data_IF_245421229012
#
_entry.id   IF_245421229012
#
_cell.length_a   1.000
_cell.length_b   1.000
_cell.length_c   1.000
_cell.angle_alpha   90.00
_cell.angle_beta   90.00
_cell.angle_gamma   90.00
#
_symmetry.space_group_name_H-M   'P 1'
#
loop_
_entity.id
_entity.type
_entity.pdbx_description
1 polymer ?
#
# COMPACT_ATOMS: atom_id res chain seq x y z
N UNK A 1 0.43 8.52 1.69
CA UNK A 1 -0.36 8.65 2.89
C UNK A 1 -2.17 9.14 2.23
N UNK A 2 -1.73 10.36 1.44
CA UNK A 2 -2.70 10.85 1.10
C UNK A 2 -4.20 9.42 0.25
N UNK A 3 -3.79 9.18 0.11
CA UNK A 3 -4.31 7.93 -0.72
C UNK A 3 -5.75 7.10 0.63
N UNK A 4 -4.35 6.89 1.68
CA UNK A 4 -4.46 6.12 2.78
C UNK A 4 -6.13 7.23 3.77
N UNK A 5 -5.38 8.43 3.09
CA UNK A 5 -6.49 8.68 4.29
C UNK A 5 -8.05 9.54 3.31
N UNK A 6 -7.63 9.18 2.25
CA UNK A 6 -9.10 9.13 1.27
C UNK A 6 -9.69 7.87 1.69
N UNK A 7 -8.93 6.32 1.22
CA UNK A 7 -9.88 5.36 1.68
C UNK A 7 -10.43 5.16 3.27
N UNK A 8 -9.70 5.95 4.18
CA UNK A 8 -10.54 5.88 5.31
C UNK A 8 -11.41 7.10 5.66
N UNK A 9 -11.73 7.68 4.64
CA UNK A 9 -13.09 8.89 4.51
C UNK A 9 -13.44 8.34 4.02
N UNK A 10 -13.96 7.52 2.98
CA UNK A 10 -14.84 7.04 2.40
C UNK A 10 -15.56 5.90 3.13
N UNK A 11 -14.86 5.33 4.07
CA UNK A 11 -15.67 4.75 4.77
C UNK A 11 -16.50 4.96 5.87
N UNK A 12 -16.20 6.45 6.59
CA UNK A 12 -16.81 7.28 7.59
C UNK A 12 -16.48 8.95 7.09
N UNK A 13 -16.84 9.77 7.21
CA UNK A 13 -16.77 10.64 7.44
C UNK A 13 -16.48 11.00 9.30
N UNK A 14 -14.65 11.94 9.09
CA UNK A 14 -13.95 11.71 10.33
C UNK A 14 -13.06 12.87 10.50
N UNK A 15 -13.02 13.40 11.65
CA UNK A 15 -12.06 14.42 12.39
C UNK A 15 -10.57 13.44 11.96
N UNK A 16 -9.85 14.86 12.44
CA UNK A 16 -8.35 14.54 12.33
C UNK A 16 -7.85 13.37 13.59
N UNK A 17 -8.35 13.74 14.46
CA UNK A 17 -8.24 12.50 15.52
C UNK A 17 -9.10 11.01 15.49
N UNK A 18 -10.06 11.10 15.13
CA UNK A 18 -10.84 9.91 14.45
C UNK A 18 -9.87 8.93 13.30
N UNK A 19 -9.17 10.02 12.56
CA UNK A 19 -8.13 9.21 11.02
C UNK A 19 -7.07 8.71 12.44
N UNK A 20 -6.35 9.64 13.13
CA UNK A 20 -4.72 8.86 13.99
C UNK A 20 -5.98 7.62 14.68
N UNK A 21 -6.84 7.37 14.84
CA UNK A 21 -7.27 6.41 15.98
C UNK A 21 -7.69 5.36 15.38
N UNK A 22 -8.08 5.30 14.13
CA UNK A 22 -8.71 4.62 12.85
C UNK A 22 -7.04 4.11 11.97
N UNK A 23 -5.97 4.79 12.40
CA UNK A 23 -4.57 4.54 11.44
C UNK A 23 -3.91 3.42 12.68
N UNK A 24 -3.82 3.83 13.74
CA UNK A 24 -3.22 3.22 15.17
C UNK A 24 -4.44 1.57 15.14
N UNK A 25 -5.53 1.59 14.82
CA UNK A 25 -6.44 0.30 15.26
C UNK A 25 -6.61 -0.73 13.66
N UNK A 26 -5.47 -0.40 12.76
CA UNK A 26 -5.82 -1.07 11.67
C UNK A 26 -4.67 -0.75 10.38
N UNK A 27 -5.02 0.29 10.20
CA UNK A 27 -3.79 0.47 9.31
C UNK A 27 -2.22 0.21 9.45
N UNK A 28 -2.07 0.95 10.77
CA UNK A 28 -0.89 0.86 11.33
C UNK A 28 0.11 -0.37 11.25
N UNK A 29 -0.76 -1.60 11.13
CA UNK A 29 -0.45 -2.71 11.01
C UNK A 29 0.87 -3.19 9.59
N UNK A 30 0.80 -2.02 8.67
CA UNK A 30 1.68 -2.10 7.26
C UNK A 30 2.05 -1.36 6.97
N UNK A 31 1.45 0.19 7.28
CA UNK A 31 1.86 1.39 7.16
C UNK A 31 2.34 2.28 8.38
N UNK A 32 3.20 2.92 8.43
CA UNK A 32 3.77 3.69 9.65
C UNK A 32 3.46 5.19 9.18
N UNK A 33 2.52 5.66 9.75
CA UNK A 33 2.07 7.17 9.98
C UNK A 33 2.23 8.07 11.34
N UNK A 34 2.65 9.13 11.39
CA UNK A 34 2.97 10.06 12.52
C UNK A 34 1.78 11.04 12.09
N UNK A 35 0.98 11.54 13.63
CA UNK A 35 0.12 12.38 13.44
C UNK A 35 0.53 13.64 12.66
N UNK A 36 1.57 14.00 12.58
CA UNK A 36 2.48 14.90 11.35
C UNK A 36 2.29 14.84 9.89
N UNK A 37 2.14 13.61 9.42
CA UNK A 37 2.08 13.26 8.29
C UNK A 37 0.35 12.72 8.40
N UNK A 38 -0.41 12.17 9.10
CA UNK A 38 -2.05 12.53 8.84
C UNK A 38 -2.62 13.81 8.83
N UNK A 39 -1.24 14.68 9.37
CA UNK A 39 -2.17 16.40 9.35
C UNK A 39 -1.64 16.93 7.78
N UNK A 40 -0.16 16.55 7.40
CA UNK A 40 0.06 17.39 5.78
C UNK A 40 -0.77 16.75 5.07
N UNK A 41 -1.01 14.98 5.05
CA UNK A 41 -1.95 14.54 4.24
C UNK A 41 -3.27 15.23 4.45
N UNK A 42 -3.88 15.63 5.13
CA UNK A 42 -5.49 16.03 5.28
C UNK A 42 -4.85 17.77 4.76
N UNK A 43 -3.98 18.49 5.26
CA UNK A 43 -4.01 19.52 4.40
C UNK A 43 -3.66 19.73 2.76
N UNK A 44 -2.88 18.48 2.32
CA UNK A 44 -2.60 18.89 1.01
C UNK A 44 -4.43 18.18 0.31
N UNK A 45 -4.93 17.14 0.58
CA UNK A 45 -6.62 17.05 0.26
C UNK A 45 -7.26 17.63 0.46
N UNK A 46 -7.11 18.93 1.53
CA UNK A 46 -7.82 20.19 1.42
C UNK A 46 -7.53 21.11 0.11
N UNK A 47 -6.59 21.01 0.37
CA UNK A 47 -5.78 22.41 -0.92
C UNK A 47 -6.00 21.81 -2.37
N UNK A 48 -6.10 20.60 -2.62
CA UNK A 48 -6.34 20.33 -3.59
C UNK A 48 -8.07 19.92 -4.12
N UNK A 49 -8.71 20.44 -3.18
CA UNK A 49 -10.30 20.04 -3.58
C UNK A 49 -10.71 18.73 -3.38
N UNK A 50 -10.33 17.55 -2.93
CA UNK A 50 -10.37 16.62 -2.83
C UNK A 50 -11.18 15.78 -1.74
N UNK A 51 -10.95 16.47 -0.27
CA UNK A 51 -12.04 16.65 0.73
C UNK A 51 -12.08 17.54 1.07
N UNK A 52 -13.18 17.98 1.86
CA UNK A 52 -13.63 19.09 2.68
C UNK A 52 -14.20 18.86 3.75
N UNK A 53 -14.75 20.41 4.80
CA UNK A 53 -14.99 20.48 5.79
C UNK A 53 -16.38 20.05 5.71
N UNK A 54 -17.16 18.94 6.44
CA UNK A 54 -18.38 18.71 6.21
C UNK A 54 -19.29 19.81 7.17
N UNK A 55 -18.82 19.17 8.31
CA UNK A 55 -19.27 20.44 9.66
C UNK A 55 -17.86 20.11 11.02
N UNK A 56 -18.52 21.36 11.36
CA UNK A 56 -17.41 22.07 12.56
C UNK A 56 -18.54 21.33 13.93
N UNK A 57 -18.35 20.06 14.76
CA UNK A 57 -18.80 20.02 16.54
C UNK A 57 -18.59 20.54 17.07
N UNK A 58 -19.12 21.14 18.13
CA UNK A 58 -19.39 21.54 19.35
C UNK A 58 -17.92 21.09 20.35
N UNK A 59 -16.88 22.43 20.74
CA UNK A 59 -15.72 21.44 21.31
C UNK A 59 -14.83 22.70 21.31
N UNK A 60 -14.05 22.69 21.93
CA UNK A 60 -13.20 23.63 22.51
C UNK A 60 -12.64 24.55 21.47
N UNK A 61 -12.10 24.25 20.53
CA UNK A 61 -11.70 24.62 19.11
C UNK A 61 -12.13 24.63 17.92
N UNK A 62 -13.56 23.83 18.05
CA UNK A 62 -14.37 23.07 16.78
C UNK A 62 -13.80 21.92 15.86
N UNK A 63 -14.40 20.78 16.75
CA UNK A 63 -13.74 19.92 16.14
C UNK A 63 -14.06 19.77 14.25
N UNK A 64 -13.31 19.95 13.23
CA UNK A 64 -13.83 19.72 12.08
C UNK A 64 -13.90 18.06 11.60
N UNK A 65 -14.90 17.79 10.65
CA UNK A 65 -15.38 16.70 10.14
C UNK A 65 -15.07 16.73 8.71
N UNK A 66 -13.99 15.97 8.55
CA UNK A 66 -13.80 15.97 6.79
C UNK A 66 -14.54 14.70 5.86
N UNK A 67 -14.73 15.14 5.07
CA UNK A 67 -15.39 14.29 3.93
C UNK A 67 -15.26 14.47 2.69
N UNK A 68 -15.12 13.29 1.94
CA UNK A 68 -14.74 13.06 0.47
C UNK A 68 -15.35 13.76 -0.54
N UNK A 69 -14.85 14.24 -1.42
CA UNK A 69 -15.50 15.18 -2.91
C UNK A 69 -15.94 14.13 -4.12
N UNK A 70 -16.14 14.49 -4.85
CA UNK A 70 -16.42 13.54 -5.87
C UNK A 70 -15.07 13.08 -6.84
N UNK A 71 -14.05 14.60 -6.70
CA UNK A 71 -12.97 14.69 -6.92
C UNK A 71 -11.75 13.59 -6.25
N UNK A 72 -11.66 13.58 -5.30
CA UNK A 72 -11.53 13.07 -3.70
C UNK A 72 -12.16 11.39 -4.34
N UNK A 73 -13.19 10.82 -4.49
CA UNK A 73 -13.58 9.77 -4.97
C UNK A 73 -12.80 8.87 -5.85
N UNK A 74 -12.63 9.91 -7.64
CA UNK A 74 -12.49 9.85 -8.60
C UNK A 74 -10.63 9.91 -8.16
N UNK A 75 -10.24 10.68 -7.19
CA UNK A 75 -8.95 10.43 -7.29
C UNK A 75 -8.60 9.20 -6.74
N UNK A 76 -9.62 8.69 -5.68
CA UNK A 76 -9.02 7.65 -4.79
C UNK A 76 -9.12 6.44 -5.82
N UNK A 77 -10.09 6.27 -6.33
CA UNK A 77 -9.96 5.30 -7.56
C UNK A 77 -9.11 5.40 -8.66
N UNK A 78 -8.72 6.18 -8.74
CA UNK A 78 -7.46 6.34 -10.21
C UNK A 78 -6.43 5.93 -9.67
N UNK A 79 -6.00 6.03 -8.19
CA UNK A 79 -4.99 5.05 -7.41
C UNK A 79 -5.33 3.90 -7.27
N UNK A 80 -6.32 3.43 -6.89
CA UNK A 80 -6.60 1.55 -6.72
C UNK A 80 -5.87 1.11 -7.93
N UNK A 81 -6.31 1.84 -9.11
CA UNK A 81 -6.43 0.83 -10.54
C UNK A 81 -5.59 1.44 -11.32
N UNK A 82 -4.74 2.04 -11.41
CA UNK A 82 -3.38 2.70 -12.19
C UNK A 82 -2.42 1.38 -11.53
N UNK A 83 -0.99 1.70 -12.22
CA UNK A 83 -0.17 0.51 -12.00
C UNK A 83 0.65 1.07 -10.54
N UNK A 84 1.25 0.11 -10.03
CA UNK A 84 2.11 0.39 -8.82
C UNK A 84 3.53 1.28 -8.84
N UNK A 85 3.35 2.37 -8.49
CA UNK A 85 4.24 3.36 -8.53
C UNK A 85 5.01 2.76 -6.98
N UNK A 86 5.95 3.44 -7.19
CA UNK A 86 6.87 3.97 -5.36
C UNK A 86 7.57 2.99 -5.25
N UNK A 87 8.44 3.29 -4.18
CA UNK A 87 9.47 2.64 -3.71
C UNK A 87 9.56 1.42 -2.56
N UNK A 88 7.91 1.43 -1.97
CA UNK A 88 7.37 0.51 -1.08
C UNK A 88 6.62 -0.26 -1.82
N UNK A 89 6.66 -1.43 -2.10
CA UNK A 89 5.97 -2.62 -2.69
C UNK A 89 4.72 -2.87 -1.51
N UNK A 90 5.35 -3.18 -0.97
CA UNK A 90 4.40 -4.29 0.48
C UNK A 90 3.28 -3.02 1.00
N UNK A 91 3.91 -1.55 1.28
CA UNK A 91 2.74 -0.59 1.59
C UNK A 91 1.79 -0.44 0.91
N UNK A 92 2.63 -0.13 -0.63
CA UNK A 92 1.58 0.44 -1.45
C UNK A 92 0.40 -1.14 -1.83
N UNK A 93 0.65 -2.12 -1.85
CA UNK A 93 -0.34 -3.24 -2.31
C UNK A 93 -1.22 -4.05 -1.09
N UNK A 94 -0.59 -4.11 0.02
CA UNK A 94 -1.22 -3.75 1.75
C UNK A 94 -2.66 -2.55 1.40
N UNK A 95 -1.63 -1.70 1.41
CA UNK A 95 -3.31 -0.45 1.39
C UNK A 95 -3.98 -0.88 0.49
N UNK A 96 -3.87 -0.77 -0.81
CA UNK A 96 -4.90 -1.18 -2.15
C UNK A 96 -5.65 -2.53 -1.76
N UNK A 97 -5.15 -3.46 -1.01
CA UNK A 97 -5.71 -4.82 -0.65
C UNK A 97 -6.87 -4.59 0.80
N UNK A 98 -6.31 -3.28 2.18
CA UNK A 98 -6.63 -2.99 2.58
C UNK A 98 -8.21 -2.03 2.12
N UNK A 99 -8.80 -1.71 1.42
CA UNK A 99 -9.41 -0.81 0.57
C UNK A 99 -9.95 -1.71 -0.92
N UNK A 100 -9.92 -2.61 -0.75
CA UNK A 100 -9.93 -3.40 -2.06
C UNK A 100 -11.72 -3.54 -2.01
N UNK A 101 -12.26 -3.77 -1.07
CA UNK A 101 -14.28 -3.76 -0.93
C UNK A 101 -14.51 -2.16 -1.32
N UNK A 102 -13.63 -1.00 -1.24
CA UNK A 102 -14.50 0.34 -1.96
C UNK A 102 -14.57 0.18 -3.30
N UNK A 103 -14.16 -0.94 -3.89
CA UNK A 103 -14.35 -0.69 -5.69
C UNK A 103 -15.50 -1.95 -5.89
N UNK A 104 -15.59 -2.01 -7.45
CA UNK A 104 -16.55 -2.43 -7.90
C UNK A 104 -16.07 -3.92 -7.93
N UNK A 105 -16.94 -5.10 -7.98
CA UNK A 105 -16.37 -6.23 -7.40
C UNK A 105 -15.54 -7.02 -9.19
N UNK A 106 -16.26 -6.10 -10.33
CA UNK A 106 -15.04 -6.25 -11.46
C UNK A 106 -14.19 -5.96 -11.24
N UNK A 107 -13.48 -5.03 -10.67
CA UNK A 107 -12.18 -4.37 -10.16
C UNK A 107 -10.94 -4.65 -9.99
N UNK A 108 -12.02 -5.70 -8.73
CA UNK A 108 -10.76 -6.15 -7.61
C UNK A 108 -9.43 -6.96 -8.34
N UNK A 109 -10.42 -8.27 -9.09
CA UNK A 109 -9.37 -9.27 -9.67
C UNK A 109 -8.32 -8.72 -10.64
N UNK A 110 -8.63 -7.54 -11.69
CA UNK A 110 -7.44 -6.89 -12.01
C UNK A 110 -6.50 -5.77 -11.12
N UNK A 111 -7.08 -5.64 -10.30
CA UNK A 111 -6.26 -4.68 -9.37
C UNK A 111 -5.39 -5.95 -8.55
N UNK A 112 -5.83 -6.63 -7.71
CA UNK A 112 -4.89 -7.89 -7.21
C UNK A 112 -4.11 -8.59 -8.54
N UNK A 113 -4.35 -8.58 -9.53
CA UNK A 113 -2.73 -8.88 -10.92
C UNK A 113 -2.42 -8.12 -10.99
N UNK A 114 -2.31 -6.35 -10.85
CA UNK A 114 -1.77 -5.74 -11.40
C UNK A 114 -0.36 -5.82 -9.88
N UNK A 115 -1.32 -6.19 -9.01
CA UNK A 115 -0.04 -5.95 -7.99
C UNK A 115 0.68 -7.46 -7.68
N UNK A 116 0.44 -8.40 -8.27
CA UNK A 116 1.20 -10.03 -8.65
C UNK A 116 1.95 -9.42 -9.89
N UNK A 117 1.45 -8.65 -10.74
CA UNK A 117 2.45 -8.65 -11.93
C UNK A 117 3.81 -7.38 -11.42
N UNK A 118 3.60 -6.87 -10.66
CA UNK A 118 4.62 -6.01 -10.00
C UNK A 118 5.65 -6.62 -8.94
N UNK A 119 4.97 -7.38 -7.89
CA UNK A 119 5.74 -8.40 -7.16
C UNK A 119 6.97 -9.53 -8.46
N UNK A 120 6.06 -9.49 -9.38
CA UNK A 120 6.91 -11.18 -10.30
C UNK A 120 8.24 -9.87 -10.95
N UNK A 121 8.04 -8.70 -11.31
CA UNK A 121 9.00 -7.42 -11.90
C UNK A 121 9.92 -7.68 -10.60
N UNK A 122 10.07 -7.36 -9.92
CA UNK A 122 10.84 -6.85 -8.65
C UNK A 122 11.73 -8.01 -8.39
N UNK A 123 10.67 -9.27 -8.14
CA UNK A 123 11.50 -10.72 -7.75
C UNK A 123 12.64 -10.61 -9.23
N UNK A 124 11.84 -10.73 -10.51
CA UNK A 124 12.63 -10.98 -11.64
C UNK A 124 14.37 -10.07 -11.10
N UNK A 125 14.04 -8.54 -11.05
CA UNK A 125 15.31 -7.81 -10.83
C UNK A 125 16.31 -8.51 -9.68
N UNK A 126 15.33 -8.60 -8.50
CA UNK A 126 16.53 -9.59 -7.41
C UNK A 126 16.93 -11.22 -7.72
N UNK A 127 16.07 -11.63 -8.64
CA UNK A 127 16.70 -13.12 -9.53
C UNK A 127 17.83 -12.64 -10.05
N UNK A 128 17.87 -11.37 -10.88
CA UNK A 128 19.00 -11.15 -11.94
C UNK A 128 19.98 -10.73 -10.86
N UNK A 129 20.12 -10.10 -9.65
CA UNK A 129 21.21 -9.86 -9.06
C UNK A 129 21.76 -10.59 -7.94
N UNK A 130 20.89 -11.83 -7.88
CA UNK A 130 21.56 -13.19 -7.17
C UNK A 130 22.35 -13.45 -8.41
N UNK A 131 22.32 -14.08 -9.58
CA UNK A 131 22.87 -14.49 -10.92
C UNK A 131 23.89 -13.79 -10.91
N UNK A 132 24.14 -12.20 -11.05
CA UNK A 132 25.19 -11.28 -11.03
C UNK A 132 26.38 -11.52 -9.83
N UNK A 133 25.68 -11.64 -8.68
CA UNK A 133 26.99 -11.52 -7.48
C UNK A 133 27.59 -13.01 -7.32
N UNK A 134 26.56 -14.45 -7.93
CA UNK A 134 27.49 -15.53 -7.63
C UNK A 134 28.64 -15.91 -8.88
N UNK A 135 29.24 -14.76 -9.60
CA UNK A 135 29.37 -14.83 -10.86
C UNK A 135 31.23 -13.61 -10.13
N UNK A 136 30.87 -13.33 -9.08
CA UNK A 136 32.08 -12.07 -8.57
C UNK A 136 32.87 -12.95 -7.98
N UNK A 137 34.60 -12.51 -8.32
CA UNK A 137 35.43 -13.35 -7.20
C UNK A 137 35.47 -12.48 -6.00
N UNK A 138 35.52 -12.74 -4.78
CA UNK A 138 35.81 -11.97 -3.98
C UNK A 138 37.09 -12.97 -3.04
N UNK A 139 37.47 -11.28 -2.73
CA UNK A 139 38.74 -11.49 -2.11
C UNK A 139 38.63 -12.85 -0.18
N UNK A 140 39.91 -13.44 -0.04
CA UNK A 140 39.46 -13.84 1.17
C UNK A 140 39.15 -13.05 2.37
N UNK A 141 39.81 -11.63 2.53
CA UNK A 141 39.51 -10.89 3.44
C UNK A 141 37.97 -10.46 3.43
N UNK A 142 37.26 -10.42 2.64
CA UNK A 142 36.08 -10.11 2.56
C UNK A 142 34.89 -10.80 2.06
N UNK A 143 34.86 -12.64 2.16
CA UNK A 143 34.30 -13.37 2.51
C UNK A 143 33.10 -13.51 3.27
N UNK A 144 33.49 -12.84 4.22
CA UNK A 144 32.55 -13.05 5.65
C UNK A 144 31.55 -12.05 5.60
N UNK A 145 32.19 -10.70 5.45
CA UNK A 145 31.13 -9.65 4.74
C UNK A 145 30.56 -9.69 4.10
N UNK A 146 30.50 -10.52 2.80
CA UNK A 146 29.86 -10.41 1.36
C UNK A 146 28.66 -11.29 1.91
N UNK A 147 29.06 -12.44 2.70
CA UNK A 147 27.86 -13.47 3.42
C UNK A 147 26.73 -12.96 3.66
N UNK A 148 27.05 -11.88 4.49
CA UNK A 148 26.12 -10.84 5.54
C UNK A 148 25.53 -10.64 5.00
N UNK A 149 25.53 -9.60 3.67
CA UNK A 149 25.19 -8.94 2.70
C UNK A 149 24.41 -9.60 1.68
N UNK A 150 24.84 -10.80 0.85
CA UNK A 150 24.01 -11.82 0.50
C UNK A 150 22.73 -12.38 0.88
N UNK A 151 22.84 -12.56 2.23
CA UNK A 151 21.44 -12.85 3.20
C UNK A 151 20.33 -11.79 3.31
N UNK A 152 20.97 -10.73 3.07
CA UNK A 152 20.01 -9.63 3.11
C UNK A 152 19.22 -9.89 1.27
N UNK A 153 19.95 -10.07 0.47
CA UNK A 153 19.21 -10.37 -1.19
C UNK A 153 18.79 -11.64 -0.65
N UNK A 154 18.84 -12.51 -0.55
CA UNK A 154 18.26 -13.79 -0.22
C UNK A 154 16.87 -14.05 0.60
N UNK A 155 17.18 -12.75 1.84
CA UNK A 155 15.56 -12.73 2.20
C UNK A 155 14.94 -11.71 1.43
N UNK A 156 15.61 -10.58 0.54
CA UNK A 156 14.29 -9.91 -0.31
C UNK A 156 13.52 -10.80 -1.47
N UNK A 157 14.03 -11.94 -2.30
CA UNK A 157 13.48 -13.13 -2.61
C UNK A 157 13.01 -13.71 -1.90
N UNK A 158 13.04 -14.39 -0.79
CA UNK A 158 12.26 -15.33 -0.06
C UNK A 158 11.03 -14.75 0.29
N UNK A 159 11.31 -12.90 0.55
CA UNK A 159 9.85 -11.97 1.47
C UNK A 159 8.85 -12.26 -0.32
N UNK A 160 9.45 -11.65 -1.23
CA UNK A 160 9.03 -11.68 -2.47
C UNK A 160 7.90 -13.25 -3.13
N UNK A 161 8.43 -13.60 -3.26
CA UNK A 161 7.84 -15.26 -3.24
C UNK A 161 6.68 -15.50 -2.68
N UNK A 162 7.44 -15.40 -1.06
CA UNK A 162 6.41 -15.53 -0.55
C UNK A 162 4.99 -14.61 -0.67
N UNK A 163 5.27 -13.02 -0.74
CA UNK A 163 4.05 -12.07 -1.16
C UNK A 163 3.83 -13.04 -2.44
N UNK A 164 4.54 -13.06 -3.49
CA UNK A 164 3.66 -13.30 -4.88
C UNK A 164 2.36 -14.29 -4.69
N UNK A 165 3.16 -15.55 -3.90
CA UNK A 165 2.15 -16.68 -3.95
C UNK A 165 1.11 -16.48 -2.99
N UNK A 166 1.28 -15.56 -1.86
CA UNK A 166 0.19 -15.12 -1.32
C UNK A 166 -0.89 -14.73 -1.62
N UNK A 167 -0.48 -13.22 -2.73
CA UNK A 167 -1.53 -12.56 -3.33
C UNK A 167 -2.24 -13.45 -4.67
N UNK A 168 -1.85 -14.59 -5.26
CA UNK A 168 -2.21 -15.20 -6.25
C UNK A 168 -3.18 -16.25 -5.32
N UNK A 169 -2.90 -17.14 -4.21
CA UNK A 169 -3.74 -17.58 -3.93
C UNK A 169 -5.38 -16.40 -3.30
N UNK A 170 -4.72 -15.70 -3.06
CA UNK A 170 -5.87 -14.49 -2.69
C UNK A 170 -6.23 -14.56 -3.70
N UNK A 171 -6.59 -14.42 -5.20
CA UNK A 171 -6.77 -13.80 -6.56
C UNK A 171 -7.59 -14.92 -6.71
N UNK A 172 -7.12 -16.31 -6.57
CA UNK A 172 -8.36 -17.55 -6.66
C UNK A 172 -9.31 -17.61 -5.83
N UNK A 173 -9.77 -16.37 -4.86
CA UNK A 173 -10.80 -16.74 -4.13
C UNK A 173 -11.67 -15.95 -4.73
N UNK A 174 -11.56 -15.22 -5.67
CA UNK A 174 -12.52 -13.89 -6.44
C UNK A 174 -12.63 -14.80 -7.48
N UNK A 175 -12.20 -16.18 -8.13
CA UNK A 175 -12.21 -16.57 -9.95
C UNK A 175 -13.20 -17.93 -9.14
N UNK A 176 -14.43 -18.18 -9.22
CA UNK A 176 -14.97 -19.88 -8.93
C UNK A 176 -14.21 -21.13 -9.63
N UNK A 177 -13.92 -22.25 -8.55
CA UNK A 177 -12.83 -22.92 -9.56
C UNK A 177 -13.79 -23.49 -10.82
N UNK A 178 -12.35 -23.10 -11.79
CA UNK A 178 -12.98 -23.75 -12.52
C UNK A 178 -13.20 -25.52 -12.90
N UNK A 179 -14.72 -25.58 -12.68
CA UNK A 179 -14.97 -26.83 -12.99
C UNK A 179 -14.32 -27.66 -14.14
N UNK A 180 -13.44 -28.61 -13.06
CA UNK A 180 -12.78 -30.08 -14.09
C UNK A 180 -13.77 -30.87 -14.18
#
# INVERSE_FOLDING_TARGET
>A
MAHVILGLLLIAQQSFYDLIKGFEAGVAHFYSASSGSIKRALDTLLARGLIEVASIEAGGRGRKVYRVTDAGRQAFHTWMTEELTGSSLETAALSRLYFLGLLEPVERVPVLRRITARIEVDLAGLSTLDKHLNNLDISAEHRDLATHQRATLDYGIAAHRFTLNWFRDYVDRYEPPSQR
#
